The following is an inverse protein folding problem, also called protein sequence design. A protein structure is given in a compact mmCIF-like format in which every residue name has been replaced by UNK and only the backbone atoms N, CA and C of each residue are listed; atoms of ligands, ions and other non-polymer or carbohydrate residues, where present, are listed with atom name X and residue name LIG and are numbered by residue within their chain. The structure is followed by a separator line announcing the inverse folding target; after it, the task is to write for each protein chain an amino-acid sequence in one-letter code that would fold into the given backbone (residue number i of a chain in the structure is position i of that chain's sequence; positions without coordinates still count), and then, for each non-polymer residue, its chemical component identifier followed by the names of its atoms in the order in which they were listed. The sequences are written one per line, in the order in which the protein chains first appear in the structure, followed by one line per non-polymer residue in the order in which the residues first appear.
data_IF_932086924277
#
_entry.id   IF_932086924277
#
_cell.length_a   1.000
_cell.length_b   1.000
_cell.length_c   1.000
_cell.angle_alpha   90.00
_cell.angle_beta   90.00
_cell.angle_gamma   90.00
#
_symmetry.space_group_name_H-M   'P 1'
#
loop_
_entity.id
_entity.type
_entity.pdbx_description
1 polymer ?
#
# COMPACT_ATOMS: atom_id res chain seq x y z
N UNK A 1 -1.79 -0.70 -8.68
CA UNK A 1 -1.66 -1.89 -8.45
C UNK A 1 -0.22 -2.52 -7.91
N UNK A 2 0.79 -1.93 -8.21
CA UNK A 2 2.44 -2.73 -8.02
C UNK A 2 2.21 -2.58 -6.91
N UNK A 3 2.06 -1.89 -5.33
CA UNK A 3 2.24 -2.44 -3.99
C UNK A 3 1.52 -3.54 -3.40
N UNK A 4 0.16 -3.61 -4.36
CA UNK A 4 -0.41 -4.59 -3.94
C UNK A 4 0.31 -5.89 -4.31
N UNK A 5 0.62 -5.93 -5.53
CA UNK A 5 1.49 -6.72 -6.01
C UNK A 5 2.86 -7.21 -5.09
N UNK A 6 3.98 -5.92 -5.07
CA UNK A 6 4.66 -6.19 -3.93
C UNK A 6 4.42 -6.99 -2.55
N UNK A 7 3.37 -6.96 -2.12
CA UNK A 7 3.43 -6.96 -0.52
C UNK A 7 2.70 -8.39 -1.14
N UNK A 8 1.67 -9.20 -2.25
CA UNK A 8 1.43 -10.16 -2.32
C UNK A 8 3.23 -11.22 -2.52
N UNK A 9 4.03 -10.47 -3.52
CA UNK A 9 4.91 -11.57 -3.24
C UNK A 9 5.80 -11.64 -2.29
N UNK A 10 6.12 -10.73 -1.54
CA UNK A 10 6.71 -10.85 -0.61
C UNK A 10 6.18 -11.80 0.54
N UNK A 11 4.98 -11.37 0.73
CA UNK A 11 4.19 -12.40 1.69
C UNK A 11 4.37 -13.86 1.56
N UNK A 12 4.21 -14.35 -0.02
CA UNK A 12 4.67 -15.59 -0.58
C UNK A 12 5.84 -15.95 -0.10
N UNK A 13 7.28 -14.85 -0.57
CA UNK A 13 8.37 -15.46 -0.16
C UNK A 13 8.91 -15.68 0.92
N UNK A 14 8.09 -15.04 2.06
CA UNK A 14 8.25 -15.15 3.70
C UNK A 14 7.29 -16.54 4.12
N UNK A 15 6.72 -17.33 3.20
CA UNK A 15 6.41 -18.49 3.54
C UNK A 15 4.96 -18.40 4.15
N UNK A 16 4.53 -17.59 3.60
CA UNK A 16 2.85 -17.10 3.44
C UNK A 16 2.13 -17.94 2.60
N UNK A 17 0.93 -18.21 2.58
CA UNK A 17 0.01 -19.57 2.12
C UNK A 17 -0.61 -18.87 1.08
N UNK A 18 -0.15 -18.48 0.26
CA UNK A 18 -1.10 -18.65 -0.89
C UNK A 18 -0.60 -19.02 -2.06
N UNK A 19 -1.89 -19.30 -3.19
CA UNK A 19 -1.42 -19.36 -4.27
C UNK A 19 -1.19 -18.08 -4.96
N UNK A 20 0.52 -17.52 -5.46
CA UNK A 20 0.98 -16.15 -5.68
C UNK A 20 0.39 -15.90 -7.28
N UNK A 21 0.32 -17.04 -8.21
CA UNK A 21 -0.19 -16.71 -9.63
C UNK A 21 -1.39 -16.56 -9.54
N UNK A 22 -2.36 -17.03 -8.60
CA UNK A 22 -3.64 -16.86 -8.94
C UNK A 22 -3.71 -15.45 -8.00
N UNK A 23 -3.30 -15.19 -7.09
CA UNK A 23 -3.69 -13.79 -6.03
C UNK A 23 -3.07 -12.67 -6.94
N UNK A 24 -1.97 -12.61 -7.84
CA UNK A 24 -1.09 -11.89 -8.83
C UNK A 24 -2.74 -11.62 -9.58
N UNK A 25 -2.87 -12.37 -10.70
CA UNK A 25 -4.06 -12.43 -11.69
C UNK A 25 -5.63 -11.50 -11.24
N UNK A 26 -5.94 -12.23 -10.06
CA UNK A 26 -6.92 -11.31 -9.17
C UNK A 26 -6.56 -9.92 -8.98
N UNK A 27 -5.75 -9.42 -8.24
CA UNK A 27 -5.22 -8.40 -7.82
C UNK A 27 -5.23 -7.42 -9.51
N UNK A 28 -5.00 -7.97 -10.09
CA UNK A 28 -4.52 -7.44 -11.88
C UNK A 28 -5.86 -6.95 -12.03
N UNK A 29 -7.22 -7.74 -11.81
CA UNK A 29 -8.35 -8.14 -12.69
C UNK A 29 -9.10 -6.89 -12.17
N UNK A 30 -8.91 -6.81 -10.52
CA UNK A 30 -9.03 -5.65 -9.33
C UNK A 30 -8.59 -4.26 -10.05
N UNK A 31 -7.57 -4.07 -10.43
CA UNK A 31 -6.78 -3.20 -10.52
C UNK A 31 -7.56 -2.48 -12.38
N UNK A 32 -7.66 -3.16 -13.10
CA UNK A 32 -8.41 -2.76 -14.55
C UNK A 32 -9.84 -1.83 -14.07
N UNK A 33 -10.59 -2.38 -12.64
CA UNK A 33 -11.39 -1.57 -12.29
C UNK A 33 -11.41 -0.40 -11.77
N UNK A 34 -10.38 -0.26 -11.24
CA UNK A 34 -9.91 1.22 -10.34
C UNK A 34 -9.83 2.54 -11.91
N UNK A 35 -10.69 3.57 -11.05
CA UNK A 35 -9.98 4.59 -11.95
C UNK A 35 -8.74 5.45 -11.90
N UNK A 36 -8.45 6.23 -13.23
CA UNK A 36 -7.13 6.68 -12.58
C UNK A 36 -7.20 8.01 -11.93
N UNK A 37 -6.60 8.52 -11.52
CA UNK A 37 -6.66 9.47 -10.39
C UNK A 37 -7.79 9.79 -9.55
N UNK A 38 -8.17 8.62 -8.56
CA UNK A 38 -8.95 8.24 -7.62
C UNK A 38 -8.58 9.50 -6.64
N UNK A 39 -7.57 9.23 -6.37
CA UNK A 39 -7.12 10.12 -5.18
C UNK A 39 -7.46 11.81 -4.77
N UNK A 40 -7.85 12.54 -5.93
CA UNK A 40 -8.20 13.61 -6.58
C UNK A 40 -9.91 13.71 -6.34
N UNK A 41 -10.22 13.00 -6.76
CA UNK A 41 -11.96 13.24 -6.98
C UNK A 41 -12.33 12.04 -5.53
N UNK A 42 -11.92 10.82 -4.99
CA UNK A 42 -12.37 10.19 -3.91
C UNK A 42 -11.45 9.68 -2.86
N UNK A 43 -10.82 10.55 -2.80
CA UNK A 43 -10.36 10.97 -1.68
C UNK A 43 -9.49 9.69 -0.94
N UNK A 44 -9.29 8.27 -2.21
CA UNK A 44 -8.93 7.37 -1.75
C UNK A 44 -7.02 6.94 -2.74
N UNK A 45 -5.99 6.79 -2.07
CA UNK A 45 -4.76 6.59 -2.90
C UNK A 45 -4.89 4.80 -3.44
N UNK A 46 -4.67 5.21 -4.51
CA UNK A 46 -4.64 3.67 -5.40
C UNK A 46 -3.35 2.75 -4.74
N UNK A 47 -2.35 3.15 -4.31
CA UNK A 47 -0.89 2.60 -3.46
C UNK A 47 -2.44 1.92 -2.42
N UNK A 48 -2.34 2.82 -1.42
CA UNK A 48 -3.30 1.91 -0.31
C UNK A 48 -4.48 0.96 -0.68
N UNK A 49 -5.10 0.83 -1.59
CA UNK A 49 -6.34 0.76 -2.23
C UNK A 49 -5.35 -0.70 -2.83
N UNK A 50 -4.30 -0.66 -3.26
CA UNK A 50 -3.74 -2.07 -3.80
C UNK A 50 -3.62 -2.92 -3.09
N UNK A 51 -3.20 -2.03 -1.94
CA UNK A 51 -2.72 -3.39 -0.37
C UNK A 51 -3.74 -3.60 0.15
N UNK A 52 -4.88 -3.07 0.30
CA UNK A 52 -6.26 -3.04 0.87
C UNK A 52 -7.00 -4.63 0.24
N UNK A 53 -6.35 -4.60 -1.12
CA UNK A 53 -6.99 -5.84 -2.46
C UNK A 53 -5.99 -6.49 -1.63
N UNK A 54 -5.01 -6.69 -1.73
CA UNK A 54 -3.65 -7.92 -1.37
C UNK A 54 -4.01 -8.38 -0.17
N UNK A 55 -4.35 -7.66 1.00
CA UNK A 55 -4.71 -8.20 1.98
C UNK A 55 -6.19 -9.12 2.23
N UNK A 56 -7.12 -8.43 1.36
CA UNK A 56 -8.36 -8.99 1.22
C UNK A 56 -7.93 -10.22 0.06
N UNK A 57 -7.37 -10.52 -0.38
CA UNK A 57 -6.66 -12.02 -1.02
C UNK A 57 -5.92 -12.47 -0.69
N UNK A 58 -5.34 -12.12 0.39
CA UNK A 58 -4.74 -13.19 1.44
C UNK A 58 -5.70 -14.00 2.20
N UNK A 59 -6.85 -12.90 2.94
CA UNK A 59 -7.66 -14.00 3.76
C UNK A 59 -8.77 -14.50 3.13
N UNK A 60 -8.90 -14.03 1.84
CA UNK A 60 -10.35 -14.71 1.27
C UNK A 60 -11.59 -13.47 1.67
N UNK A 61 -10.89 -12.46 1.95
CA UNK A 61 -12.17 -11.28 2.34
C UNK A 61 -12.82 -10.80 1.80
N UNK A 62 -14.58 -10.71 1.88
CA UNK A 62 -15.44 -10.26 0.67
C UNK A 62 -15.82 -9.14 1.86
N UNK A 63 -17.02 -8.84 1.18
CA UNK A 63 -18.42 -7.61 1.62
C UNK A 63 -18.90 -8.26 2.81
N UNK A 64 -18.85 -9.40 2.43
CA UNK A 64 -20.02 -10.46 3.73
C UNK A 64 -18.96 -10.68 5.31
N UNK A 65 -17.97 -11.21 4.86
CA UNK A 65 -16.95 -11.99 5.94
C UNK A 65 -17.35 -11.15 6.93
N UNK A 66 -17.50 -11.99 8.46
CA UNK A 66 -17.74 -11.83 9.52
C UNK A 66 -16.60 -12.29 10.63
N UNK A 67 -15.69 -12.56 10.27
CA UNK A 67 -14.58 -13.25 10.77
C UNK A 67 -13.53 -12.21 11.29
N UNK A 68 -14.16 -11.07 11.30
CA UNK A 68 -13.34 -9.48 11.67
C UNK A 68 -12.13 -8.82 10.48
N UNK A 69 -11.79 -10.01 9.37
CA UNK A 69 -10.85 -9.45 8.39
C UNK A 69 -11.20 -8.09 7.88
N UNK A 70 -12.47 -8.00 7.41
CA UNK A 70 -13.15 -7.27 7.06
C UNK A 70 -12.69 -5.55 7.59
N UNK A 71 -12.80 -5.64 8.74
CA UNK A 71 -12.90 -4.43 9.86
C UNK A 71 -11.39 -4.01 10.22
N UNK A 72 -10.61 -5.18 9.98
CA UNK A 72 -8.82 -5.14 10.30
C UNK A 72 -8.28 -4.59 9.29
N UNK A 73 -8.39 -5.20 8.18
CA UNK A 73 -8.75 -4.33 6.61
C UNK A 73 -8.99 -2.72 6.38
N UNK A 74 -10.49 -2.33 6.93
CA UNK A 74 -10.56 -0.94 7.03
C UNK A 74 -9.83 -0.17 8.03
N UNK A 75 -9.25 -0.78 9.05
CA UNK A 75 -8.67 0.00 10.26
C UNK A 75 -7.03 0.33 9.47
N UNK A 76 -6.68 -0.91 8.74
CA UNK A 76 -4.94 -0.61 8.05
C UNK A 76 -5.34 0.22 6.95
N UNK A 77 -6.34 0.17 5.93
CA UNK A 77 -6.76 1.50 5.01
C UNK A 77 -6.95 2.87 5.50
N UNK A 78 -7.84 3.32 6.65
CA UNK A 78 -7.73 4.38 7.24
C UNK A 78 -6.38 4.97 8.15
N UNK A 79 -5.97 3.97 8.80
CA UNK A 79 -4.60 4.50 9.16
C UNK A 79 -3.45 4.73 8.22
N UNK A 80 -3.25 4.07 7.57
CA UNK A 80 -2.21 4.67 5.94
C UNK A 80 -2.82 5.94 5.38
N UNK A 81 -4.25 6.04 4.94
CA UNK A 81 -4.73 7.42 4.30
C UNK A 81 -4.84 8.47 5.84
N UNK A 82 -4.87 8.27 6.57
CA UNK A 82 -4.64 9.36 7.57
C UNK A 82 -3.39 10.01 7.79
N UNK A 83 -2.22 9.17 7.52
CA UNK A 83 -0.86 9.15 7.31
C UNK A 83 -0.37 10.14 6.66
N UNK A 84 -0.80 9.45 5.60
CA UNK A 84 -0.63 10.33 4.01
C UNK A 84 -1.56 11.60 3.89
N UNK A 85 -2.66 12.17 4.63
CA UNK A 85 -3.18 13.77 4.76
C UNK A 85 -2.84 14.36 5.68
N UNK A 86 -1.71 13.31 6.48
CA UNK A 86 -1.08 14.76 7.31
C UNK A 86 0.38 15.06 6.50
N UNK A 87 0.93 14.66 5.89
CA UNK A 87 1.96 15.07 4.80
C UNK A 87 1.32 15.69 4.24
N UNK A 88 0.40 15.99 3.37
CA UNK A 88 -0.43 16.95 2.44
C UNK A 88 -0.22 16.53 1.13
N UNK A 89 -0.42 17.36 0.31
CA UNK A 89 0.06 17.44 -1.32
C UNK A 89 0.94 18.65 -1.81
N UNK A 90 0.96 18.22 -2.77
CA UNK A 90 0.28 17.98 -3.78
C UNK A 90 0.83 16.67 -3.73
N UNK A 91 -0.27 15.83 -4.40
CA UNK A 91 0.19 14.15 -4.75
C UNK A 91 1.56 13.64 -4.68
N UNK A 92 2.48 12.41 -4.63
CA UNK A 92 3.42 11.85 -4.65
C UNK A 92 3.42 10.69 -5.02
N UNK A 93 3.17 9.86 -5.91
CA UNK A 93 3.05 8.15 -6.22
C UNK A 93 3.93 7.81 -5.08
N UNK A 94 5.02 7.81 -5.33
CA UNK A 94 6.44 7.52 -4.59
C UNK A 94 6.41 7.37 -3.17
N UNK A 95 6.14 8.81 -2.58
CA UNK A 95 5.88 8.82 -1.38
C UNK A 95 4.52 8.15 -1.07
N UNK A 96 3.80 8.54 -1.31
CA UNK A 96 2.18 7.57 -0.84
C UNK A 96 2.62 6.35 -0.96
N UNK A 97 3.39 5.71 -2.16
CA UNK A 97 3.55 3.62 -1.91
C UNK A 97 4.87 3.62 -1.05
N UNK A 98 5.74 4.39 -0.42
CA UNK A 98 6.04 3.94 0.75
C UNK A 98 5.52 4.04 1.37
N UNK A 99 4.35 5.14 1.95
CA UNK A 99 3.61 4.99 3.32
C UNK A 99 2.67 4.02 3.10
N UNK A 100 2.28 3.34 2.09
CA UNK A 100 1.25 2.14 2.03
C UNK A 100 2.26 0.45 2.11
N UNK A 101 3.32 0.84 1.59
CA UNK A 101 4.35 -0.52 1.84
C UNK A 101 5.26 -0.17 3.85
N UNK A 102 5.18 0.79 3.74
CA UNK A 102 5.66 0.79 5.47
C UNK A 102 4.34 0.06 6.35
N UNK A 103 3.65 0.98 6.27
CA UNK A 103 2.19 0.36 6.91
C UNK A 103 1.65 -1.19 6.59
N UNK A 104 1.50 -1.48 5.43
CA UNK A 104 1.60 -3.24 5.15
C UNK A 104 2.27 -3.73 5.60
N UNK A 105 3.82 -3.46 5.55
CA UNK A 105 4.64 -4.82 6.77
C UNK A 105 4.75 -4.55 8.09
N UNK A 106 4.34 -3.41 8.81
CA UNK A 106 3.50 -3.48 10.41
C UNK A 106 2.63 -3.93 10.51
N UNK A 107 1.68 -4.23 9.71
CA UNK A 107 -0.10 -5.24 8.99
C UNK A 107 0.40 -6.36 9.56
N UNK A 108 1.14 -6.44 8.43
CA UNK A 108 1.43 -8.16 8.13
C UNK A 108 2.24 -8.41 9.21
N UNK A 109 3.18 -7.75 9.87
CA UNK A 109 3.81 -8.38 10.66
C UNK A 109 3.51 -8.75 12.29
N UNK A 110 2.25 -7.76 12.25
CA UNK A 110 1.69 -7.81 14.29
C UNK A 110 -0.21 -8.75 13.49
N UNK A 111 0.02 -9.39 11.94
CA UNK A 111 -1.46 -10.18 11.84
C UNK A 111 -1.15 -11.85 11.33
N UNK A 112 -0.05 -11.88 11.07
CA UNK A 112 0.24 -13.02 10.39
C UNK A 112 1.85 -13.64 11.24
N UNK A 113 1.65 -15.01 10.54
CA UNK A 113 2.38 -15.91 11.37
C UNK A 113 3.44 -15.91 10.18
N UNK A 114 4.37 -14.52 9.64
CA UNK A 114 5.41 -14.04 8.26
C UNK A 114 5.75 -13.06 8.85
N UNK A 115 6.97 -12.80 8.45
CA UNK A 115 8.01 -11.62 8.90
C UNK A 115 8.55 -11.41 7.43
N UNK A 116 8.19 -9.87 7.64
CA UNK A 116 8.61 -9.30 6.57
C UNK A 116 9.29 -7.89 6.87
N UNK A 117 10.93 -7.71 6.13
CA UNK A 117 11.38 -6.76 6.63
C UNK A 117 11.32 -5.44 5.70
N UNK A 118 11.65 -3.77 6.47
CA UNK A 118 11.42 -2.96 6.08
C UNK A 118 12.14 -2.11 5.63
N UNK A 119 13.30 -1.71 5.12
CA UNK A 119 14.27 -0.72 4.75
C UNK A 119 13.75 0.59 4.38
N UNK A 120 14.12 1.54 6.18
CA UNK A 120 13.46 2.87 5.43
C UNK A 120 14.54 3.62 3.71
N UNK A 121 13.21 3.72 2.80
CA UNK A 121 13.99 4.17 1.79
C UNK A 121 13.80 5.82 1.91
N UNK A 122 15.01 6.33 1.03
CA UNK A 122 15.21 7.97 1.00
C UNK A 122 14.84 8.16 -0.69
N UNK A 123 13.93 9.08 -0.93
CA UNK A 123 13.57 9.40 -2.58
C UNK A 123 14.79 10.15 -3.09
N UNK A 124 14.83 9.06 -4.44
CA UNK A 124 15.95 9.54 -5.33
C UNK A 124 15.38 10.42 -6.49
N UNK A 125 13.70 10.49 -6.38
CA UNK A 125 13.55 11.00 -7.52
C UNK A 125 13.12 12.72 -7.09
N UNK A 126 13.49 13.79 -6.01
CA UNK A 126 13.01 14.80 -6.10
C UNK A 126 13.53 15.78 -6.73
N UNK A 127 14.97 15.63 -7.50
CA UNK A 127 14.96 16.71 -8.64
C UNK A 127 14.56 16.60 -9.86
N UNK A 128 13.63 15.30 -10.31
CA UNK A 128 13.17 14.96 -11.25
C UNK A 128 11.17 15.35 -11.02
N UNK A 129 10.92 15.46 -9.87
CA UNK A 129 9.74 15.84 -9.53
C UNK A 129 8.94 17.81 -9.66
N UNK A 130 8.66 17.94 -10.38
CA UNK A 130 8.23 19.82 -10.27
C UNK A 130 7.28 19.87 -8.56
N UNK A 131 6.73 18.77 -8.67
CA UNK A 131 5.39 18.89 -7.60
C UNK A 131 6.68 18.41 -6.01
N UNK A 132 7.75 18.37 -5.98
CA UNK A 132 8.21 17.76 -4.75
C UNK A 132 8.14 18.74 -3.62
N UNK A 133 7.46 18.57 -2.76
CA UNK A 133 7.48 19.43 -1.46
C UNK A 133 8.32 19.29 -0.43
N UNK A 134 9.44 18.80 -0.74
CA UNK A 134 11.11 18.74 -0.19
C UNK A 134 11.30 18.19 1.34
N UNK A 135 11.72 19.53 2.26
CA UNK A 135 11.74 19.06 3.11
C UNK A 135 10.82 18.95 4.30
N UNK A 136 9.46 18.73 3.62
CA UNK A 136 8.22 18.44 4.23
C UNK A 136 7.84 17.03 4.08
N UNK A 137 8.81 16.41 2.94
CA UNK A 137 8.14 15.08 2.70
C UNK A 137 9.67 14.25 3.38
N UNK A 138 8.99 13.09 4.28
CA UNK A 138 9.40 12.62 4.99
C UNK A 138 10.71 11.33 4.68
N UNK A 139 10.56 11.48 3.06
CA UNK A 139 11.52 10.62 2.35
C UNK A 139 12.51 11.17 1.68
N UNK A 140 12.36 13.08 1.80
CA UNK A 140 12.98 13.51 1.31
C UNK A 140 14.88 13.55 1.51
N UNK A 141 15.41 13.25 0.55
CA UNK A 141 17.83 13.54 1.03
C UNK A 141 17.56 14.65 0.52
N UNK A 142 18.57 15.32 1.55
CA UNK A 142 18.89 16.59 1.25
C UNK A 142 20.13 16.07 0.43
N UNK A 143 20.93 15.34 0.41
CA UNK A 143 22.28 14.68 -0.23
C UNK A 143 22.13 14.34 -1.93
N UNK A 144 21.04 14.69 -2.25
CA UNK A 144 20.93 14.09 -3.45
C UNK A 144 20.77 15.40 -4.57
#
# INVERSE_FOLDING_TARGET
MLDGACILTAFYNAGGNIDLEQSLERLSKEGLRMPGAMCGLWGICGAIASVGAALAIIDGTGPLSADGSWGEHMSYTSRAISEMGRVNGPRCCKRDAMIALKNAVEYINSHYDVRLDYEEQTCEFSYKNEQCIKDRCPFFSKNI
#
